data_IF_726361817013
#
_entry.id   IF_726361817013
#
_cell.length_a   1.000
_cell.length_b   1.000
_cell.length_c   1.000
_cell.angle_alpha   90.00
_cell.angle_beta   90.00
_cell.angle_gamma   90.00
#
_symmetry.space_group_name_H-M   'P 1'
#
loop_
_entity.id
_entity.type
_entity.pdbx_description
1 polymer ?
#
# COMPACT_ATOMS: atom_id res chain seq x y z
N UNK A 1 20.87 6.65 7.59
CA UNK A 1 19.27 6.88 7.72
C UNK A 1 18.82 6.28 6.80
N UNK A 2 18.14 5.02 6.99
CA UNK A 2 17.20 4.58 6.50
C UNK A 2 17.86 3.47 5.22
N UNK A 3 19.13 3.13 5.91
CA UNK A 3 19.41 1.89 5.00
C UNK A 3 18.55 0.81 4.69
N UNK A 4 18.53 0.33 3.65
CA UNK A 4 17.72 -0.84 3.67
C UNK A 4 18.90 -2.10 2.86
N UNK A 5 20.44 -1.72 2.69
CA UNK A 5 21.42 -2.77 1.91
C UNK A 5 21.20 -4.17 2.54
N UNK A 6 20.71 -5.41 1.61
CA UNK A 6 20.68 -6.51 1.74
C UNK A 6 19.31 -7.05 2.28
N UNK A 7 18.22 -5.60 1.68
CA UNK A 7 16.87 -6.07 2.34
C UNK A 7 16.21 -6.51 0.82
N UNK A 8 15.21 -7.11 1.23
CA UNK A 8 14.35 -7.47 0.11
C UNK A 8 12.94 -6.76 0.43
N UNK A 9 12.38 -6.30 -0.93
CA UNK A 9 10.95 -5.47 -0.53
C UNK A 9 10.08 -6.10 -1.65
N UNK A 10 8.47 -6.62 -0.92
CA UNK A 10 7.62 -6.22 -2.36
C UNK A 10 6.61 -5.76 -1.88
N UNK A 11 6.52 -4.58 -2.91
CA UNK A 11 5.52 -3.71 -3.10
C UNK A 11 4.04 -4.13 -4.08
N UNK A 12 3.50 -3.86 -3.41
CA UNK A 12 2.03 -4.37 -3.99
C UNK A 12 1.64 -3.22 -5.33
N UNK A 13 0.97 -3.50 -6.02
CA UNK A 13 0.11 -2.59 -6.91
C UNK A 13 1.29 -1.26 -7.34
N UNK A 14 2.60 -1.75 -7.94
CA UNK A 14 3.82 -0.75 -7.73
C UNK A 14 4.00 -0.42 -9.16
N UNK A 15 3.02 -0.88 -9.99
CA UNK A 15 3.29 -0.01 -11.62
C UNK A 15 3.17 1.45 -12.17
N UNK A 16 2.48 2.50 -10.92
CA UNK A 16 2.32 3.61 -10.96
C UNK A 16 2.02 4.15 -9.39
N UNK A 17 1.85 5.08 -9.84
CA UNK A 17 1.36 6.19 -8.57
C UNK A 17 1.76 6.07 -6.96
N UNK A 18 1.35 6.16 -5.82
CA UNK A 18 1.77 5.64 -4.77
C UNK A 18 3.10 4.68 -4.55
N UNK A 19 2.44 2.99 -5.05
CA UNK A 19 3.35 2.37 -4.84
C UNK A 19 4.53 2.06 -5.81
N UNK A 20 3.76 2.84 -7.15
CA UNK A 20 5.83 2.82 -7.84
C UNK A 20 6.51 3.89 -7.18
N UNK A 21 6.41 5.11 -6.51
CA UNK A 21 7.32 5.62 -5.71
C UNK A 21 7.41 4.91 -4.74
N UNK A 22 7.14 4.30 -3.58
CA UNK A 22 7.72 3.11 -3.04
C UNK A 22 8.42 2.83 -3.25
N UNK A 23 8.36 1.96 -4.32
CA UNK A 23 9.25 1.06 -4.57
C UNK A 23 10.41 1.58 -5.22
N UNK A 24 10.66 2.60 -6.27
CA UNK A 24 11.67 3.80 -6.41
C UNK A 24 12.75 3.99 -5.19
N UNK A 25 12.07 4.58 -4.16
CA UNK A 25 12.65 5.12 -2.57
C UNK A 25 13.40 4.06 -2.05
N UNK A 26 12.36 2.86 -1.90
CA UNK A 26 13.05 1.60 -1.11
C UNK A 26 14.45 0.97 -1.96
N UNK A 27 14.41 1.03 -3.39
CA UNK A 27 15.33 0.86 -4.06
C UNK A 27 16.80 1.49 -3.89
N UNK A 28 16.30 2.76 -3.98
CA UNK A 28 17.23 4.02 -4.33
C UNK A 28 17.59 3.59 -2.60
N UNK A 29 17.41 3.34 -1.27
CA UNK A 29 17.47 3.23 0.11
C UNK A 29 18.33 1.82 0.04
N UNK A 30 18.71 1.25 -1.39
CA UNK A 30 19.56 -0.22 -0.79
C UNK A 30 18.85 -1.18 -1.02
N UNK A 31 17.52 -1.76 -1.02
CA UNK A 31 16.75 -2.89 -1.18
C UNK A 31 16.65 -3.25 -2.28
N UNK A 32 16.10 -4.43 -2.91
CA UNK A 32 16.19 -5.19 -3.47
C UNK A 32 14.42 -4.98 -3.89
N UNK A 33 13.71 -4.96 -4.74
CA UNK A 33 12.38 -4.73 -4.64
C UNK A 33 12.11 -5.27 -5.84
N UNK A 34 10.59 -6.26 -5.37
CA UNK A 34 10.05 -6.66 -5.98
C UNK A 34 8.59 -5.97 -6.26
N UNK A 35 8.10 -5.68 -7.63
CA UNK A 35 7.54 -4.56 -8.56
C UNK A 35 6.20 -5.61 -8.68
N UNK A 36 5.05 -5.80 -8.31
CA UNK A 36 3.76 -6.24 -8.17
C UNK A 36 2.89 -5.16 -9.20
N UNK A 37 2.32 -6.23 -10.24
CA UNK A 37 0.64 -5.19 -10.55
C UNK A 37 -0.11 -6.87 -11.37
N UNK A 38 -1.17 -6.20 -11.24
CA UNK A 38 -2.00 -7.33 -11.74
C UNK A 38 -2.86 -7.63 -13.31
N UNK A 39 -2.09 -5.79 -14.09
CA UNK A 39 -2.81 -5.94 -15.22
C UNK A 39 -2.10 -6.22 -16.57
N UNK A 40 -0.94 -6.70 -16.63
CA UNK A 40 0.02 -7.10 -17.60
C UNK A 40 1.52 -7.21 -17.22
N UNK A 41 2.27 -7.99 -18.00
CA UNK A 41 3.61 -8.20 -17.73
C UNK A 41 4.01 -7.17 -17.75
N UNK A 42 3.86 -6.33 -19.00
CA UNK A 42 4.83 -5.56 -19.41
C UNK A 42 4.28 -4.19 -19.04
N UNK A 43 3.16 -3.68 -18.32
CA UNK A 43 3.09 -2.68 -17.04
C UNK A 43 4.36 -2.81 -16.22
N UNK A 44 4.50 -4.19 -15.33
CA UNK A 44 5.34 -4.28 -14.33
C UNK A 44 6.99 -4.06 -14.32
N UNK A 45 7.13 -4.83 -16.00
CA UNK A 45 8.55 -4.34 -16.55
C UNK A 45 8.59 -3.48 -16.82
N UNK A 46 7.83 -2.70 -17.81
CA UNK A 46 8.42 -0.98 -17.91
C UNK A 46 8.71 -0.26 -16.75
N UNK A 47 7.97 -0.31 -15.28
CA UNK A 47 7.78 0.35 -14.05
C UNK A 47 9.23 -0.49 -13.32
N UNK A 48 9.23 -1.17 -13.74
CA UNK A 48 10.93 -2.17 -12.70
C UNK A 48 12.12 -1.35 -13.64
N UNK A 49 12.14 -1.14 -15.11
CA UNK A 49 12.95 -0.46 -16.01
C UNK A 49 13.57 1.11 -15.37
N UNK A 50 12.73 1.97 -14.78
CA UNK A 50 12.80 2.58 -14.50
C UNK A 50 13.68 2.68 -12.54
N UNK A 51 13.11 1.54 -12.11
CA UNK A 51 13.64 1.49 -10.82
C UNK A 51 14.67 0.36 -10.88
N UNK A 52 16.32 0.83 -10.65
CA UNK A 52 17.21 -0.01 -10.52
C UNK A 52 17.28 -0.94 -9.16
N UNK A 53 17.90 -2.19 -9.05
CA UNK A 53 17.22 -3.03 -8.62
C UNK A 53 16.33 -3.75 -7.87
N UNK A 54 15.33 -3.31 -9.07
CA UNK A 54 13.95 -4.33 -9.02
C UNK A 54 14.03 -5.54 -10.04
N UNK A 55 12.89 -6.11 -9.55
CA UNK A 55 12.28 -7.55 -10.66
C UNK A 55 10.52 -7.71 -10.64
N UNK A 56 10.14 -6.99 -12.21
CA UNK A 56 8.60 -7.02 -12.34
C UNK A 56 8.01 -8.56 -12.13
N UNK A 57 7.31 -8.48 -11.18
CA UNK A 57 6.44 -9.74 -11.04
C UNK A 57 4.80 -9.30 -11.11
N UNK A 58 3.96 -10.06 -11.95
CA UNK A 58 3.09 -9.72 -12.40
C UNK A 58 2.19 -10.92 -11.47
N UNK A 59 1.68 -10.45 -10.53
CA UNK A 59 -0.18 -11.25 -10.31
C UNK A 59 -1.04 -10.83 -10.37
N UNK A 60 -1.92 -11.30 -9.72
CA UNK A 60 -3.40 -11.08 -9.64
C UNK A 60 -3.86 -11.35 -8.45
N UNK A 61 -3.86 -10.25 -7.17
CA UNK A 61 -4.38 -10.69 -5.81
C UNK A 61 -5.26 -11.43 -5.35
N UNK A 62 -6.42 -10.81 -6.01
CA UNK A 62 -7.34 -11.84 -5.72
C UNK A 62 -7.46 -12.99 -6.23
N UNK A 63 -6.86 -13.79 -6.61
CA UNK A 63 -6.24 -14.75 -7.47
C UNK A 63 -5.37 -15.86 -6.54
N UNK A 64 -6.46 -16.87 -5.63
CA UNK A 64 -4.82 -17.55 -4.75
C UNK A 64 -3.81 -18.33 -5.42
N UNK A 65 -3.84 -18.97 -6.40
CA UNK A 65 -2.96 -19.62 -7.42
C UNK A 65 -1.90 -18.22 -7.84
N UNK A 66 -2.32 -17.40 -8.14
CA UNK A 66 -1.51 -16.24 -8.16
C UNK A 66 -0.27 -15.66 -7.23
N UNK A 67 -1.13 -15.61 -5.99
CA UNK A 67 -0.50 -15.12 -4.85
C UNK A 67 0.55 -16.56 -4.41
N UNK A 68 0.17 -17.51 -4.30
CA UNK A 68 1.20 -18.55 -4.41
C UNK A 68 2.34 -18.74 -5.77
N UNK A 69 2.09 -18.36 -6.80
CA UNK A 69 3.07 -18.29 -7.56
C UNK A 69 3.78 -17.22 -7.53
N UNK A 70 3.07 -15.89 -6.62
CA UNK A 70 4.15 -14.53 -6.32
C UNK A 70 4.88 -14.97 -5.65
N UNK A 71 4.73 -15.79 -4.60
CA UNK A 71 5.71 -15.97 -3.32
C UNK A 71 6.93 -16.97 -4.05
N UNK A 72 6.63 -17.88 -5.10
CA UNK A 72 7.55 -19.02 -5.10
C UNK A 72 8.36 -18.20 -5.85
N UNK A 73 8.40 -17.34 -6.65
CA UNK A 73 8.90 -16.04 -7.77
C UNK A 73 10.02 -15.07 -6.93
N UNK A 74 9.11 -14.39 -5.82
CA UNK A 74 10.00 -13.68 -4.35
C UNK A 74 10.54 -14.90 -3.94
N UNK A 75 10.45 -15.55 -3.19
CA UNK A 75 11.10 -15.83 -2.32
C UNK A 75 9.89 -15.42 -1.09
N UNK A 76 10.93 -15.54 0.28
CA UNK A 76 10.59 -14.61 0.77
C UNK A 76 11.38 -13.05 0.93
N UNK A 77 10.53 -12.09 1.78
CA UNK A 77 11.41 -11.10 1.62
C UNK A 77 11.00 -10.42 3.09
N UNK A 78 12.16 -9.92 3.22
CA UNK A 78 12.02 -8.57 4.74
C UNK A 78 11.03 -7.26 5.09
N UNK A 79 10.50 -6.95 3.74
CA UNK A 79 9.72 -6.25 3.85
C UNK A 79 8.67 -6.21 2.61
N UNK A 80 7.25 -6.17 3.10
CA UNK A 80 5.69 -6.10 2.69
C UNK A 80 5.28 -5.01 2.23
N UNK A 81 5.23 -4.00 1.36
CA UNK A 81 3.90 -3.27 1.23
C UNK A 81 3.12 -3.86 0.75
N UNK A 82 1.59 -3.65 1.29
CA UNK A 82 0.36 -3.87 0.64
C UNK A 82 -0.22 -2.61 0.09
N UNK A 83 -0.14 -2.43 -0.82
CA UNK A 83 -0.62 -0.73 -1.41
C UNK A 83 -1.67 -1.41 -3.08
N UNK A 84 -1.54 -2.28 -3.40
CA UNK A 84 -2.44 -3.12 -4.08
C UNK A 84 -3.78 -2.70 -3.83
N UNK A 85 -4.76 -1.94 -4.65
CA UNK A 85 -6.08 -1.75 -3.92
C UNK A 85 -7.33 -1.69 -5.22
N UNK A 86 -8.33 -1.84 -5.24
CA UNK A 86 -9.20 -2.18 -6.18
C UNK A 86 -10.25 -0.37 -5.30
N UNK A 87 -10.83 0.51 -5.74
CA UNK A 87 -11.85 1.20 -5.43
C UNK A 87 -12.81 1.53 -6.85
N UNK A 88 -14.13 1.08 -6.28
CA UNK A 88 -15.54 1.73 -7.11
C UNK A 88 -15.85 2.92 -6.69
N UNK A 89 -16.49 3.92 -7.23
CA UNK A 89 -17.22 5.11 -6.70
C UNK A 89 -18.59 4.59 -6.98
N UNK A 90 -19.37 4.81 -6.27
CA UNK A 90 -20.97 4.54 -5.86
C UNK A 90 -21.52 5.00 -5.13
N UNK A 91 -23.11 4.87 -5.41
CA UNK A 91 -24.05 5.46 -3.96
C UNK A 91 -23.69 4.12 -3.57
N UNK A 92 -24.26 4.03 -2.18
CA UNK A 92 -24.49 2.58 -1.45
C UNK A 92 -25.15 1.69 -2.14
N UNK A 93 -26.75 1.94 -2.56
CA UNK A 93 -27.54 1.37 -3.10
C UNK A 93 -27.40 0.57 -4.70
N UNK A 94 -25.96 1.12 -5.30
CA UNK A 94 -26.14 0.77 -6.63
C UNK A 94 -24.58 -0.14 -6.63
N UNK A 95 -24.46 -0.37 -5.57
CA UNK A 95 -22.71 -1.43 -5.94
C UNK A 95 -23.42 -2.92 -5.74
N UNK A 96 -23.28 -2.95 -7.15
CA UNK A 96 -22.89 -4.77 -7.26
C UNK A 96 -22.01 -6.38 -6.57
N UNK A 97 -22.60 -7.18 -6.61
CA UNK A 97 -21.93 -7.93 -5.63
C UNK A 97 -20.51 -8.34 -6.33
N UNK A 98 -20.18 -8.08 -7.25
CA UNK A 98 -18.90 -8.13 -8.08
C UNK A 98 -17.72 -7.35 -7.22
N UNK A 99 -18.43 -6.03 -7.56
CA UNK A 99 -17.85 -4.93 -6.77
C UNK A 99 -17.60 -5.06 -5.51
N UNK A 100 -18.58 -5.59 -4.74
CA UNK A 100 -17.98 -5.79 -3.70
C UNK A 100 -16.62 -6.62 -3.18
N UNK A 101 -16.99 -8.20 -3.96
CA UNK A 101 -16.33 -9.07 -3.93
C UNK A 101 -14.92 -8.68 -4.50
N UNK A 102 -15.07 -7.81 -5.50
CA UNK A 102 -13.39 -7.58 -5.78
C UNK A 102 -12.62 -6.20 -4.80
N UNK A 103 -13.27 -5.75 -4.35
CA UNK A 103 -12.73 -4.64 -3.21
C UNK A 103 -12.25 -5.52 -2.39
N UNK A 104 -13.15 -6.36 -1.33
CA UNK A 104 -12.92 -7.11 -0.39
C UNK A 104 -11.91 -8.13 -0.55
N UNK A 105 -11.62 -8.94 -2.10
CA UNK A 105 -10.55 -10.02 -2.42
C UNK A 105 -9.45 -8.78 -2.44
N UNK A 106 -9.75 -7.52 -2.91
CA UNK A 106 -8.24 -7.24 -3.46
C UNK A 106 -7.60 -6.15 -2.00
N UNK A 107 -8.54 -5.41 -1.28
CA UNK A 107 -7.65 -4.74 -0.13
C UNK A 107 -8.05 -5.59 1.09
N UNK A 108 -8.57 -6.64 1.39
CA UNK A 108 -8.31 -7.02 2.86
C UNK A 108 -8.09 -8.20 2.52
N UNK A 109 -8.54 -9.35 1.52
CA UNK A 109 -8.58 -10.89 1.64
C UNK A 109 -7.07 -11.38 1.33
N UNK A 110 -6.16 -10.44 0.19
CA UNK A 110 -5.02 -10.47 -0.36
C UNK A 110 -4.21 -9.79 0.78
N UNK A 111 -4.38 -8.76 1.49
CA UNK A 111 -3.53 -8.44 2.31
C UNK A 111 -3.42 -9.36 3.33
N UNK A 112 -4.30 -10.12 4.06
CA UNK A 112 -4.42 -10.93 4.85
C UNK A 112 -3.19 -12.16 4.91
N UNK A 113 -3.52 -12.81 3.20
CA UNK A 113 -3.05 -14.16 2.85
C UNK A 113 -1.66 -13.86 2.73
N UNK A 114 -1.26 -12.74 2.03
CA UNK A 114 -0.04 -11.95 1.87
C UNK A 114 0.82 -11.67 3.28
N UNK A 115 0.76 -11.21 4.25
CA UNK A 115 1.21 -11.34 5.46
C UNK A 115 1.14 -12.64 5.85
N UNK A 116 0.12 -13.57 5.98
CA UNK A 116 0.40 -15.36 6.80
C UNK A 116 1.47 -15.97 5.85
N UNK A 117 1.75 -15.68 4.19
CA UNK A 117 2.43 -16.29 3.81
C UNK A 117 3.69 -15.86 3.47
N UNK A 118 4.09 -14.45 3.86
CA UNK A 118 5.65 -13.81 3.91
C UNK A 118 5.98 -14.24 5.85
N UNK A 119 4.80 -14.13 6.97
CA UNK A 119 5.38 -14.46 7.91
C UNK A 119 6.11 -15.59 8.65
N UNK A 120 6.28 -16.86 8.10
CA UNK A 120 7.54 -17.71 8.15
C UNK A 120 8.79 -17.26 7.83
N UNK A 121 8.69 -16.52 6.99
CA UNK A 121 10.09 -16.20 6.59
C UNK A 121 10.92 -15.10 7.56
N UNK A 122 9.81 -14.02 7.60
CA UNK A 122 10.24 -12.74 8.60
C UNK A 122 10.33 -13.40 9.61
N UNK A 123 10.05 -14.50 10.57
CA UNK A 123 9.60 -15.34 11.68
C UNK A 123 11.01 -15.69 11.96
N UNK A 124 11.71 -16.56 11.01
CA UNK A 124 13.18 -17.36 10.78
C UNK A 124 13.86 -16.42 10.70
N UNK A 125 14.23 -15.39 10.31
CA UNK A 125 14.89 -14.70 10.26
C UNK A 125 15.22 -13.19 11.31
N UNK A 126 14.12 -13.41 12.33
CA UNK A 126 14.01 -12.93 13.55
C UNK A 126 13.87 -11.18 13.33
N UNK A 127 13.37 -10.52 11.66
CA UNK A 127 13.05 -9.25 10.99
C UNK A 127 11.82 -9.74 9.77
N UNK A 128 11.31 -8.48 10.11
CA UNK A 128 10.32 -7.58 9.29
C UNK A 128 9.45 -7.11 9.53
N UNK A 129 9.28 -5.71 8.23
CA UNK A 129 8.77 -5.01 8.19
C UNK A 129 7.62 -4.92 7.35
N UNK A 130 6.02 -4.87 7.71
CA UNK A 130 4.52 -4.74 6.85
C UNK A 130 4.42 -3.21 6.85
N UNK A 131 4.23 -2.77 5.88
CA UNK A 131 2.96 -1.48 5.64
C UNK A 131 2.11 -1.91 4.44
N UNK A 132 0.80 -1.05 5.17
CA UNK A 132 -0.59 -0.97 4.47
C UNK A 132 -0.68 0.43 4.44
N UNK A 133 -1.38 0.21 2.96
CA UNK A 133 -1.42 1.71 2.89
C UNK A 133 -2.88 1.29 3.32
N UNK A 134 -3.31 2.58 4.00
CA UNK A 134 -5.08 3.27 4.28
C UNK A 134 -5.49 4.06 3.66
N UNK A 135 -6.09 4.95 3.59
CA UNK A 135 -6.68 6.18 2.94
C UNK A 135 -7.37 7.22 4.75
N UNK A 136 -7.65 8.39 4.09
CA UNK A 136 -8.28 8.82 5.18
C UNK A 136 -9.95 8.64 5.33
N UNK A 137 -10.14 8.37 4.01
CA UNK A 137 -11.44 7.19 3.85
C UNK A 137 -11.99 6.23 4.94
N UNK A 138 -10.98 6.06 5.64
CA UNK A 138 -11.36 5.11 7.02
C UNK A 138 -11.91 5.55 8.12
N UNK A 139 -11.67 7.13 7.89
CA UNK A 139 -12.20 7.93 8.99
C UNK A 139 -13.07 8.62 8.46
N UNK A 140 -13.24 9.57 7.22
CA UNK A 140 -14.17 10.43 6.79
C UNK A 140 -15.50 9.31 5.89
N UNK A 141 -16.48 10.01 6.04
CA UNK A 141 -17.97 9.51 5.44
C UNK A 141 -17.49 9.91 3.92
N UNK A 142 -17.28 9.45 2.85
CA UNK A 142 -17.29 9.55 2.05
C UNK A 142 -18.70 8.95 1.49
N UNK A 143 -19.61 10.10 0.89
CA UNK A 143 -21.29 9.06 0.22
C UNK A 143 -20.82 8.18 -1.06
N UNK A 144 -19.99 7.94 -1.37
CA UNK A 144 -19.64 6.87 -2.91
C UNK A 144 -18.40 6.05 -2.63
N UNK A 145 -18.20 6.70 -1.77
CA UNK A 145 -16.64 5.48 -1.25
C UNK A 145 -17.10 4.43 0.11
N UNK A 146 -18.26 4.71 0.15
CA UNK A 146 -18.82 3.61 1.19
C UNK A 146 -17.94 2.27 1.73
N UNK A 147 -17.80 1.21 0.87
CA UNK A 147 -17.16 -0.40 1.15
C UNK A 147 -15.44 -0.04 0.64
N UNK A 148 -15.37 1.16 0.04
CA UNK A 148 -13.96 0.99 -0.06
C UNK A 148 -13.65 1.82 1.69
N UNK A 149 -13.89 3.14 1.84
CA UNK A 149 -13.74 3.34 3.37
C UNK A 149 -13.75 2.06 4.18
N UNK A 150 -14.80 0.99 4.53
CA UNK A 150 -15.14 -0.20 4.85
C UNK A 150 -13.30 -0.69 5.24
N UNK A 151 -13.32 -1.22 3.64
CA UNK A 151 -11.96 -1.71 3.20
C UNK A 151 -10.89 -1.50 3.81
N UNK A 152 -10.54 0.13 4.10
CA UNK A 152 -9.38 0.71 4.74
C UNK A 152 -9.72 0.82 6.32
N UNK A 153 -10.89 0.43 6.68
CA UNK A 153 -10.80 0.89 8.25
C UNK A 153 -10.62 -0.79 8.58
N UNK A 154 -10.84 -1.73 7.72
CA UNK A 154 -10.94 -3.53 8.27
C UNK A 154 -9.30 -3.59 8.13
N UNK A 155 -8.38 -2.61 7.06
CA UNK A 155 -7.17 -3.56 6.96
C UNK A 155 -5.76 -2.65 7.93
N UNK A 156 -6.90 -1.46 8.42
CA UNK A 156 -6.03 -0.35 9.44
C UNK A 156 -6.78 -1.64 10.97
N UNK A 157 -7.48 -2.15 11.28
CA UNK A 157 -8.05 -2.96 12.49
C UNK A 157 -7.24 -4.27 12.35
N UNK A 158 -6.64 -4.56 11.11
CA UNK A 158 -5.90 -5.86 10.62
C UNK A 158 -4.32 -5.66 11.47
N UNK A 159 -4.02 -4.21 11.11
CA UNK A 159 -2.98 -3.86 11.61
C UNK A 159 -2.13 -3.88 13.40
N UNK A 160 -3.89 -3.21 13.55
CA UNK A 160 -3.30 -3.23 15.21
C UNK A 160 -4.00 -4.74 16.02
N UNK A 161 -4.52 -5.65 15.24
CA UNK A 161 -4.77 -6.83 15.75
C UNK A 161 -3.68 -7.65 15.71
N UNK A 162 -2.35 -7.87 14.69
CA UNK A 162 -1.72 -8.41 14.28
C UNK A 162 -0.33 -7.99 14.64
N UNK A 163 -0.16 -6.56 15.49
CA UNK A 163 0.97 -5.98 15.62
C UNK A 163 1.64 -6.95 17.13
N UNK A 164 0.91 -6.90 17.70
CA UNK A 164 0.93 -7.95 19.37
C UNK A 164 1.61 -9.37 18.77
N UNK A 165 0.81 -9.95 18.13
CA UNK A 165 1.31 -11.09 17.57
C UNK A 165 2.35 -11.49 16.95
N UNK A 166 3.29 -10.23 16.10
CA UNK A 166 4.30 -10.28 15.40
C UNK A 166 5.17 -9.65 15.88
N UNK A 167 4.94 -8.65 17.16
CA UNK A 167 6.33 -8.14 17.57
C UNK A 167 7.56 -8.71 18.39
N UNK A 168 6.80 -10.40 18.64
CA UNK A 168 7.65 -11.05 19.20
C UNK A 168 8.99 -11.27 18.58
N UNK A 169 8.23 -11.78 17.40
CA UNK A 169 9.51 -12.07 16.47
C UNK A 169 10.45 -11.05 15.62
N UNK A 170 10.25 -9.71 16.27
CA UNK A 170 11.38 -8.26 15.39
C UNK A 170 10.42 -8.21 14.53
N UNK A 171 8.70 -8.33 14.23
CA UNK A 171 8.36 -8.17 13.41
C UNK A 171 7.29 -7.02 13.15
N UNK A 172 6.99 -5.53 12.93
CA UNK A 172 6.25 -4.59 12.90
C UNK A 172 5.29 -4.58 11.52
N UNK A 173 4.27 -4.47 12.32
CA UNK A 173 2.94 -4.23 10.70
C UNK A 173 2.50 -2.94 11.68
N UNK A 174 2.41 -1.66 10.43
CA UNK A 174 1.77 -0.41 10.63
C UNK A 174 1.36 0.11 9.32
N UNK A 175 -0.02 0.86 9.34
CA UNK A 175 -0.66 1.40 8.20
C UNK A 175 -0.28 2.71 8.32
N UNK A 176 0.11 3.57 6.49
CA UNK A 176 0.07 4.80 6.95
C UNK A 176 -1.11 5.26 5.75
N UNK A 177 -1.90 6.35 6.04
CA UNK A 177 -2.93 6.66 5.88
C UNK A 177 -3.17 7.89 4.67
N UNK A 178 -3.23 7.88 3.57
CA UNK A 178 -2.63 9.25 2.77
C UNK A 178 -4.09 9.67 2.38
N UNK A 179 -4.12 11.01 2.26
CA UNK A 179 -5.20 12.36 1.95
C UNK A 179 -5.31 12.05 0.49
N UNK A 180 -5.53 13.11 0.00
CA UNK A 180 -6.00 13.24 -1.66
C UNK A 180 -4.54 13.43 -1.70
N UNK A 181 -4.36 12.14 -2.49
CA UNK A 181 -2.84 12.56 -3.71
C UNK A 181 -3.22 12.43 -5.29
N UNK A 182 -2.38 13.34 -5.90
CA UNK A 182 -2.46 12.65 -7.36
C UNK A 182 -1.78 11.56 -7.78
N UNK A 183 -2.64 11.09 -8.35
CA UNK A 183 -2.08 10.02 -9.29
C UNK A 183 -2.75 9.28 -10.56
N UNK A 184 -2.48 8.57 -11.44
CA UNK A 184 -2.59 8.00 -12.42
C UNK A 184 -4.40 7.33 -12.05
N UNK A 185 -4.60 6.78 -11.06
CA UNK A 185 -6.29 6.69 -10.63
C UNK A 185 -7.25 7.80 -10.93
N UNK A 186 -7.07 8.56 -10.45
CA UNK A 186 -7.48 10.04 -9.85
C UNK A 186 -7.38 11.27 -11.04
N UNK A 187 -6.55 11.53 -12.05
CA UNK A 187 -5.81 11.87 -12.74
C UNK A 187 -6.98 13.08 -13.57
N UNK A 188 -8.14 12.17 -13.90
CA UNK A 188 -9.39 12.66 -14.69
C UNK A 188 -10.27 13.29 -13.92
N UNK A 189 -10.21 13.00 -12.84
CA UNK A 189 -11.01 14.39 -11.77
C UNK A 189 -10.36 15.22 -11.19
N UNK A 190 -8.92 15.20 -11.59
CA UNK A 190 -8.08 16.32 -10.82
C UNK A 190 -7.86 17.56 -12.15
N UNK A 191 -8.34 16.92 -13.16
CA UNK A 191 -8.25 18.37 -14.42
C UNK A 191 -9.48 18.71 -14.30
N UNK A 192 -10.28 18.75 -13.48
CA UNK A 192 -11.69 19.23 -13.32
C UNK A 192 -11.04 20.18 -12.53
N UNK A 193 -11.28 21.63 -12.97
CA UNK A 193 -10.62 22.95 -12.00
C UNK A 193 -11.28 23.02 -10.98
N UNK A 194 -12.84 22.76 -11.16
CA UNK A 194 -13.66 23.26 -9.66
C UNK A 194 -13.62 22.12 -9.15
N UNK A 195 -13.46 20.75 -8.84
CA UNK A 195 -13.33 19.67 -7.83
C UNK A 195 -11.74 19.98 -7.77
N UNK A 196 -10.76 20.89 -8.24
CA UNK A 196 -9.28 20.35 -8.26
C UNK A 196 -9.29 22.24 -6.99
N UNK A 197 -10.40 23.05 -7.50
CA UNK A 197 -10.62 24.07 -5.97
C UNK A 197 -10.71 23.92 -4.57
N UNK A 198 -11.55 23.23 -4.83
CA UNK A 198 -12.70 22.72 -3.87
C UNK A 198 -12.17 21.72 -2.88
N UNK A 199 -10.86 20.52 -3.81
CA UNK A 199 -10.51 19.59 -2.97
C UNK A 199 -9.34 19.99 -2.18
N UNK A 200 -8.90 21.25 -2.87
CA UNK A 200 -7.23 21.92 -2.75
C UNK A 200 -7.99 23.04 -1.17
N UNK A 201 -8.69 23.46 -1.34
CA UNK A 201 -9.61 24.28 -0.18
C UNK A 201 -10.14 23.61 0.92
N UNK A 202 -10.27 22.36 0.58
CA UNK A 202 -10.38 21.54 2.03
C UNK A 202 -9.47 20.81 2.89
N UNK A 203 -7.95 21.26 2.13
CA UNK A 203 -6.53 20.77 2.71
C UNK A 203 -5.75 21.99 3.73
N UNK A 204 -5.62 21.51 4.85
CA UNK A 204 -5.07 22.99 5.25
C UNK A 204 -4.04 23.33 5.02
N UNK A 205 -2.86 22.44 3.92
CA UNK A 205 -1.44 22.11 3.46
C UNK A 205 -1.75 23.42 1.96
N UNK A 206 -2.90 23.53 1.81
CA UNK A 206 -3.49 24.35 0.63
C UNK A 206 -3.00 23.67 -0.96
N UNK A 207 -2.88 22.46 -0.88
CA UNK A 207 -2.62 21.82 -2.16
C UNK A 207 -3.27 19.87 -2.27
N UNK A 208 -3.19 19.39 -2.95
CA UNK A 208 -3.28 18.18 -3.08
C UNK A 208 -1.42 17.24 -2.98
N UNK A 209 -1.72 15.85 -2.34
CA UNK A 209 -0.55 15.63 -2.04
C UNK A 209 0.13 15.13 -3.28
N UNK A 210 1.28 14.39 -3.51
CA UNK A 210 2.11 13.97 -4.25
C UNK A 210 2.48 12.33 -4.04
N UNK A 211 2.73 11.42 -4.38
CA UNK A 211 3.46 9.93 -4.52
C UNK A 211 4.86 10.46 -3.56
N UNK A 212 5.11 11.40 -3.52
CA UNK A 212 6.52 11.58 -2.86
C UNK A 212 6.21 12.30 -1.69
N UNK A 213 4.96 12.55 -1.11
CA UNK A 213 4.61 13.41 0.08
C UNK A 213 4.40 12.17 0.91
N UNK A 214 3.72 10.67 0.34
CA UNK A 214 3.81 9.18 0.96
C UNK A 214 4.69 8.68 1.15
N UNK A 215 5.76 8.72 0.29
CA UNK A 215 6.66 7.34 0.31
C UNK A 215 8.18 7.45 1.56
N UNK A 216 8.01 8.87 1.92
CA UNK A 216 9.08 8.71 3.52
C UNK A 216 8.67 8.13 4.40
N UNK A 217 7.22 8.61 4.61
CA UNK A 217 6.57 7.51 5.83
C UNK A 217 6.79 6.16 5.69
N UNK A 218 6.81 5.95 4.43
CA UNK A 218 6.88 4.07 4.23
C UNK A 218 8.32 3.91 4.14
N UNK A 219 9.38 4.65 3.72
CA UNK A 219 10.36 4.14 3.86
C UNK A 219 10.84 3.93 5.30
N UNK A 220 10.17 4.71 6.45
CA UNK A 220 10.73 5.26 7.75
C UNK A 220 9.87 3.82 8.46
N UNK A 221 9.07 3.29 8.29
CA UNK A 221 8.61 2.34 8.95
C UNK A 221 8.79 1.27 8.44
N UNK A 222 10.03 1.23 7.04
CA UNK A 222 10.41 -0.40 6.64
C UNK A 222 11.86 -0.26 7.03
N UNK A 223 12.20 0.60 7.64
CA UNK A 223 13.50 0.83 8.57
C UNK A 223 13.94 0.36 9.65
N UNK A 224 15.10 0.10 9.88
CA UNK A 224 15.22 -0.53 11.16
C UNK A 224 15.05 0.73 12.30
N UNK A 225 15.40 2.56 11.88
CA UNK A 225 14.94 3.45 12.70
C UNK A 225 13.20 3.37 13.13
N UNK A 226 12.37 2.50 13.07
CA UNK A 226 10.97 2.55 13.49
C UNK A 226 10.94 1.09 13.99
N UNK A 227 11.79 0.15 14.40
CA UNK A 227 11.42 -1.54 14.74
C UNK A 227 10.96 -1.41 16.04
N UNK A 228 10.84 -0.13 17.13
CA UNK A 228 10.10 -0.14 17.83
C UNK A 228 8.45 0.35 17.74
N UNK A 229 8.13 0.83 16.32
CA UNK A 229 7.05 1.46 16.23
C UNK A 229 5.61 -0.25 15.61
N UNK A 230 4.98 -0.15 16.32
CA UNK A 230 3.74 -1.25 16.11
C UNK A 230 2.67 -1.46 15.97
N UNK A 231 1.93 -1.49 15.13
CA UNK A 231 0.32 -0.98 15.38
C UNK A 231 -0.26 0.24 15.26
N UNK A 232 0.87 0.88 15.06
CA UNK A 232 0.35 2.50 14.76
C UNK A 232 0.18 2.69 13.38
N UNK A 233 -0.53 4.18 13.19
CA UNK A 233 -0.99 4.79 11.74
C UNK A 233 -0.46 6.27 12.08
N UNK A 234 0.27 6.48 10.79
CA UNK A 234 0.24 7.58 10.13
C UNK A 234 -0.37 8.22 8.99
N UNK A 235 -1.23 9.37 9.46
CA UNK A 235 -1.74 9.85 8.72
C UNK A 235 -0.61 10.71 7.91
N UNK A 236 -0.87 10.59 6.38
CA UNK A 236 -0.21 11.80 6.10
C UNK A 236 -1.23 12.47 4.19
N UNK A 237 -1.74 13.78 5.16
CA UNK A 237 -2.52 14.20 3.88
C UNK A 237 -2.96 15.99 4.19
N UNK A 238 -1.86 16.24 5.13
CA UNK A 238 -1.69 17.62 4.73
C UNK A 238 -2.81 18.39 5.74
N UNK A 239 -3.43 17.34 6.85
CA UNK A 239 -4.34 17.70 7.70
C UNK A 239 -5.59 17.79 7.21
N UNK A 240 -5.84 16.92 5.93
CA UNK A 240 -7.20 17.03 5.48
C UNK A 240 -8.56 16.18 6.37
N UNK A 241 -7.84 15.42 7.45
CA UNK A 241 -8.84 14.39 7.95
C UNK A 241 -8.91 15.36 9.79
N UNK A 242 -8.57 17.03 9.79
CA UNK A 242 -8.52 17.53 11.44
C UNK A 242 -9.61 18.12 11.29
#
# INVERSE_FOLDING_TARGET
>A
MFDLSGKTALVTGATQGIGFEIARLLAAHGAKVFINGASSEEKCRTASEKIPNSVPVRADLTKKEEREALFEKTGGVDILVLNASIQYKRRWDEFTEDEYDAQFDCNIKSSYFLIKRYFPYMKEHGWGRIVTIGSVNQYNNHPELSLYGVTKAAQKKLCENLAPLLAPYGITINNVAPGAVYTPRNEAAFEDTDFMKKITSSIPAGRVGKPEDISPAVLFLCSEESGYIAGAELVVDGGMSL
#
